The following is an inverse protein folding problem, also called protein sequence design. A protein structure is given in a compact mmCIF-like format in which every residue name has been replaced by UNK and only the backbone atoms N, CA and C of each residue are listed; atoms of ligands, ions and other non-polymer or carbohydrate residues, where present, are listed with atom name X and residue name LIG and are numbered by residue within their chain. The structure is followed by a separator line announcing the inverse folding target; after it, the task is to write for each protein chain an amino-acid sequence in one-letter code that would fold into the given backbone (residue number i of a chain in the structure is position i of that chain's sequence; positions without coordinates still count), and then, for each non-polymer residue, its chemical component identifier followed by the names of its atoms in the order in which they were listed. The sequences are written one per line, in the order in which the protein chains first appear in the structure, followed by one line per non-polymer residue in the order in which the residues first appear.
data_IF_231007635148
#
_entry.id   IF_231007635148
#
_cell.length_a   1.000
_cell.length_b   1.000
_cell.length_c   1.000
_cell.angle_alpha   90.00
_cell.angle_beta   90.00
_cell.angle_gamma   90.00
#
_symmetry.space_group_name_H-M   'P 1'
#
loop_
_entity.id
_entity.type
_entity.pdbx_description
1 polymer ?
#
# COMPACT_ATOMS: atom_id res chain seq x y z
N UNK A 1 -17.18 13.52 14.59
CA UNK A 1 -15.63 12.47 13.90
C UNK A 1 -16.13 11.80 13.48
N UNK A 2 -15.63 11.38 11.62
CA UNK A 2 -16.56 9.94 10.65
C UNK A 2 -16.30 8.71 11.30
N UNK A 3 -17.18 8.57 11.86
CA UNK A 3 -16.68 6.85 12.44
C UNK A 3 -16.34 5.68 11.18
N UNK A 4 -16.94 5.81 10.15
CA UNK A 4 -16.23 4.95 9.17
C UNK A 4 -14.84 5.57 8.73
N UNK A 5 -14.47 6.86 8.99
CA UNK A 5 -13.16 7.31 8.61
C UNK A 5 -12.31 6.90 9.55
N UNK A 6 -12.69 6.96 10.78
CA UNK A 6 -11.60 6.52 11.50
C UNK A 6 -11.56 5.09 11.72
N UNK A 7 -12.37 3.69 11.42
CA UNK A 7 -12.45 2.70 11.16
C UNK A 7 -11.53 2.36 9.82
N UNK A 8 -11.41 3.28 8.69
CA UNK A 8 -10.63 3.29 7.52
C UNK A 8 -8.92 3.48 7.90
N UNK A 9 -9.03 4.28 9.14
CA UNK A 9 -7.95 4.99 9.49
C UNK A 9 -6.80 4.02 10.57
N UNK A 10 -7.68 3.36 11.54
CA UNK A 10 -7.21 2.70 12.16
C UNK A 10 -6.95 1.12 11.08
N UNK A 11 -7.81 0.76 10.06
CA UNK A 11 -7.30 -0.74 9.46
C UNK A 11 -6.34 -0.06 8.99
N UNK A 12 -5.85 0.98 8.28
CA UNK A 12 -4.33 1.09 7.73
C UNK A 12 -3.35 1.45 8.72
N UNK A 13 -3.22 2.15 9.85
CA UNK A 13 -2.32 2.00 10.95
C UNK A 13 -2.40 0.28 11.10
N UNK A 14 -3.01 -0.71 11.42
CA UNK A 14 -2.48 -1.64 12.19
C UNK A 14 -1.81 -2.53 10.64
N UNK A 15 -2.68 -2.32 9.42
CA UNK A 15 -1.88 -2.99 8.91
C UNK A 15 -0.42 -2.40 8.14
N UNK A 16 -0.32 -0.91 8.21
CA UNK A 16 1.16 -0.46 8.46
C UNK A 16 2.14 -0.48 9.24
N UNK A 17 1.80 -0.82 10.90
CA UNK A 17 2.52 -1.18 11.62
C UNK A 17 2.70 -3.12 10.98
N UNK A 18 1.79 -3.84 11.12
CA UNK A 18 2.25 -4.93 10.21
C UNK A 18 3.55 -5.13 9.52
N UNK A 19 3.39 -4.45 8.94
CA UNK A 19 4.83 -4.75 7.45
C UNK A 19 5.74 -3.63 7.85
N UNK A 20 5.86 -2.77 8.88
CA UNK A 20 7.13 -1.72 8.97
C UNK A 20 7.23 -1.93 10.45
N UNK A 21 7.02 -2.16 11.18
CA UNK A 21 7.14 -2.83 12.57
C UNK A 21 7.33 -3.92 12.86
N UNK A 22 6.16 -5.02 12.66
CA UNK A 22 6.16 -6.43 12.59
C UNK A 22 7.05 -7.61 11.80
N UNK A 23 6.51 -6.76 10.16
CA UNK A 23 7.33 -8.05 9.55
C UNK A 23 8.56 -7.48 8.75
N UNK A 24 8.90 -6.35 9.69
CA UNK A 24 10.29 -5.35 9.28
C UNK A 24 11.34 -6.20 8.55
N UNK A 25 11.97 -7.58 8.91
CA UNK A 25 13.27 -8.04 8.72
C UNK A 25 12.41 -8.49 7.11
N UNK A 26 11.17 -8.98 7.19
CA UNK A 26 11.21 -9.84 6.33
C UNK A 26 10.65 -9.08 4.54
N UNK A 27 10.04 -7.82 4.88
CA UNK A 27 9.61 -6.74 4.22
C UNK A 27 11.10 -6.17 3.45
N UNK A 28 12.33 -6.14 4.25
CA UNK A 28 13.73 -5.63 3.91
C UNK A 28 14.52 -6.07 2.92
N UNK A 29 14.12 -7.60 3.03
CA UNK A 29 14.58 -8.67 2.16
C UNK A 29 14.42 -9.05 0.97
N UNK A 30 12.70 -8.55 1.14
CA UNK A 30 12.10 -8.84 -0.09
C UNK A 30 12.44 -7.07 -0.94
N UNK A 31 12.20 -5.89 -0.53
CA UNK A 31 12.71 -5.15 -0.92
C UNK A 31 13.82 -4.95 -1.73
N UNK A 32 15.03 -5.59 -1.35
CA UNK A 32 16.63 -5.84 -1.58
C UNK A 32 16.54 -6.53 -2.80
N UNK A 33 15.57 -7.81 -3.02
CA UNK A 33 15.56 -8.71 -3.89
C UNK A 33 15.03 -8.37 -5.41
N UNK A 34 15.90 -8.20 -6.21
CA UNK A 34 15.37 -7.71 -7.98
C UNK A 34 14.21 -8.77 -8.30
N UNK A 35 13.91 -9.82 -7.91
CA UNK A 35 12.95 -11.28 -8.34
C UNK A 35 12.03 -10.35 -7.84
N UNK A 36 11.31 -9.27 -6.94
CA UNK A 36 10.31 -9.09 -6.19
C UNK A 36 10.25 -7.59 -6.72
N UNK A 37 10.82 -6.98 -7.41
CA UNK A 37 10.75 -5.42 -7.40
C UNK A 37 11.24 -5.36 -9.19
N UNK A 38 10.89 -5.08 -10.12
CA UNK A 38 11.33 -4.79 -11.33
C UNK A 38 12.24 -3.04 -10.67
N UNK A 39 12.89 -3.31 -11.98
CA UNK A 39 13.71 -1.81 -11.76
C UNK A 39 12.95 -0.78 -11.58
N UNK A 40 11.93 -0.47 -12.14
CA UNK A 40 10.78 0.43 -12.75
C UNK A 40 9.73 0.44 -11.22
N UNK A 41 9.84 0.00 -10.60
CA UNK A 41 8.56 -1.03 -9.85
C UNK A 41 9.06 0.09 -8.34
N UNK A 42 7.95 -0.40 -7.67
CA UNK A 42 8.01 0.26 -6.28
C UNK A 42 7.50 -0.53 -5.19
N UNK A 43 7.35 -0.17 -3.93
CA UNK A 43 6.81 -1.14 -3.16
C UNK A 43 5.36 -1.00 -3.27
N UNK A 44 4.51 0.04 -3.91
CA UNK A 44 3.47 0.36 -4.01
C UNK A 44 2.87 -0.50 -5.33
N UNK A 45 3.70 -0.61 -6.70
CA UNK A 45 3.93 -1.20 -7.54
C UNK A 45 4.61 -1.99 -7.79
N UNK A 46 4.87 -2.92 -7.77
CA UNK A 46 6.62 -3.50 -7.86
C UNK A 46 6.74 -3.76 -9.39
N UNK A 47 5.51 -4.14 -10.36
CA UNK A 47 5.66 -4.64 -11.56
C UNK A 47 4.78 -3.80 -12.80
N UNK A 48 5.16 -2.24 -12.75
CA UNK A 48 4.61 -1.02 -13.37
C UNK A 48 4.01 -1.96 -14.81
N UNK A 49 2.84 -2.01 -14.98
CA UNK A 49 2.28 -2.72 -16.29
C UNK A 49 2.01 -3.55 -16.76
N UNK A 50 2.54 -4.82 -15.54
CA UNK A 50 2.23 -6.46 -15.60
C UNK A 50 0.89 -6.66 -14.77
N UNK A 51 -0.24 -6.85 -14.90
CA UNK A 51 -1.56 -7.34 -14.45
C UNK A 51 -1.11 -8.41 -13.47
N UNK A 52 -0.31 -8.55 -12.78
CA UNK A 52 -0.21 -9.97 -11.52
C UNK A 52 -1.40 -9.85 -10.67
N UNK A 53 -2.63 -10.81 -11.22
CA UNK A 53 -3.36 -11.14 -10.22
C UNK A 53 -2.93 -12.45 -9.49
N UNK A 54 -2.04 -12.54 -8.89
CA UNK A 54 -1.48 -13.91 -7.81
C UNK A 54 -0.36 -14.00 -8.33
N UNK A 55 0.72 -13.37 -8.76
CA UNK A 55 1.99 -13.49 -9.08
C UNK A 55 3.01 -13.01 -7.75
N UNK A 56 4.31 -13.50 -8.09
CA UNK A 56 5.13 -13.53 -6.85
C UNK A 56 5.67 -12.05 -5.87
N UNK A 57 4.94 -10.63 -6.36
CA UNK A 57 4.71 -9.48 -6.00
C UNK A 57 3.67 -9.54 -4.73
N UNK A 58 2.73 -10.51 -4.80
CA UNK A 58 1.67 -10.63 -3.97
C UNK A 58 2.00 -11.30 -2.87
N UNK A 59 2.57 -11.98 -2.60
CA UNK A 59 3.44 -12.89 -1.53
C UNK A 59 4.39 -12.38 -0.44
N UNK A 60 3.91 -11.02 -0.53
CA UNK A 60 4.76 -10.66 0.65
C UNK A 60 4.12 -10.30 2.17
N UNK A 61 3.85 -11.07 2.52
CA UNK A 61 3.48 -11.08 3.85
C UNK A 61 2.48 -10.33 4.38
N UNK A 62 2.50 -8.82 5.38
CA UNK A 62 1.55 -8.25 5.36
C UNK A 62 1.00 -6.84 4.69
N UNK A 63 2.14 -6.99 3.51
CA UNK A 63 1.81 -5.87 2.47
C UNK A 63 0.90 -5.96 1.61
N UNK A 64 0.02 -7.72 1.47
CA UNK A 64 -1.22 -7.67 0.98
C UNK A 64 -2.35 -6.23 1.56
N UNK A 65 -2.42 -6.56 2.76
CA UNK A 65 -3.34 -6.24 3.85
C UNK A 65 -2.93 -4.64 3.76
N UNK A 66 -1.70 -4.32 4.13
CA UNK A 66 -1.49 -2.91 3.40
C UNK A 66 -1.61 -2.29 2.59
N UNK A 67 -1.49 -2.91 1.03
CA UNK A 67 -1.98 -2.23 0.07
C UNK A 67 -3.91 -2.34 -0.26
N UNK A 68 -3.91 -3.11 0.23
CA UNK A 68 -5.45 -2.85 0.54
C UNK A 68 -6.30 -2.15 1.14
N UNK A 69 -5.96 -1.98 2.35
CA UNK A 69 -6.60 -1.11 3.56
C UNK A 69 -6.10 0.54 2.97
N UNK A 70 -4.99 0.58 2.07
CA UNK A 70 -4.73 2.12 1.62
C UNK A 70 -5.30 2.22 0.34
N UNK A 71 -5.88 1.16 -0.27
CA UNK A 71 -6.93 1.46 -1.22
C UNK A 71 -8.11 1.92 -1.07
N UNK A 72 -8.74 1.13 -0.04
CA UNK A 72 -9.91 1.36 0.50
C UNK A 72 -9.94 2.32 1.07
N UNK A 73 -8.87 2.94 1.98
CA UNK A 73 -8.90 4.42 2.95
C UNK A 73 -8.68 5.69 1.62
N UNK A 74 -7.94 5.88 0.73
CA UNK A 74 -7.83 6.42 -0.50
C UNK A 74 -9.03 6.73 -1.65
N UNK A 75 -10.03 5.47 -1.64
CA UNK A 75 -10.92 5.75 -2.60
C UNK A 75 -12.27 6.43 -1.55
N UNK A 76 -12.37 5.88 -0.58
CA UNK A 76 -13.27 6.52 0.83
C UNK A 76 -12.91 8.36 0.71
N UNK A 77 -11.53 8.55 1.03
CA UNK A 77 -11.27 9.46 1.77
C UNK A 77 -11.38 10.53 0.10
N UNK A 78 -11.37 10.38 -0.96
CA UNK A 78 -11.29 10.84 -1.95
C UNK A 78 -13.01 10.97 -2.56
N UNK A 79 -13.68 9.68 -2.58
CA UNK A 79 -15.14 9.58 -2.40
C UNK A 79 -16.06 10.86 -1.30
N UNK A 80 -15.41 10.75 0.03
CA UNK A 80 -15.98 12.12 0.58
C UNK A 80 -15.30 13.29 0.67
N UNK A 81 -14.12 13.55 -0.69
CA UNK A 81 -13.76 15.21 -0.48
C UNK A 81 -12.64 15.21 0.30
N UNK A 82 -12.65 14.38 1.48
CA UNK A 82 -11.54 14.80 2.04
C UNK A 82 -9.92 14.60 1.84
N UNK A 83 -9.68 13.70 0.60
CA UNK A 83 -8.09 13.34 0.25
C UNK A 83 -8.58 13.78 -1.43
N UNK A 84 -8.03 15.17 -2.11
CA UNK A 84 -7.51 15.01 -3.62
C UNK A 84 -6.18 14.81 -3.86
N UNK A 85 -6.57 13.79 -4.87
CA UNK A 85 -4.38 12.88 -5.13
C UNK A 85 -4.21 14.36 -6.32
N UNK A 86 -4.89 14.88 -7.12
CA UNK A 86 -4.74 15.65 -8.09
C UNK A 86 -3.99 17.42 -7.20
N UNK A 87 -4.25 17.45 -5.88
CA UNK A 87 -3.59 18.45 -5.51
C UNK A 87 -2.59 18.03 -4.28
N UNK A 88 -2.13 16.74 -5.01
CA UNK A 88 -0.82 16.01 -4.09
C UNK A 88 0.91 17.17 -4.57
N UNK A 89 1.35 17.46 -3.48
CA UNK A 89 2.90 18.35 -4.14
C UNK A 89 3.47 17.48 -5.28
N UNK A 90 3.27 16.54 -5.05
CA UNK A 90 4.46 15.62 -6.47
C UNK A 90 3.68 15.23 -7.29
N UNK A 91 2.85 15.95 -8.01
CA UNK A 91 2.33 16.23 -9.27
C UNK A 91 2.59 17.55 -10.22
N UNK A 92 3.84 17.53 -9.43
CA UNK A 92 4.37 19.00 -10.17
C UNK A 92 5.73 18.54 -11.44
#
# INVERSE_FOLDING_TARGET
MNEELNKRIQGFLDAFEGVFDVDWDYTKNLILDEDFIDPSGTFINPFPGEHFTGGKGDNWGNRSSLLSAYRELKAFATSEGIYDPDAAPWNQ
#
